data_IF_312861670127
#
_entry.id   IF_312861670127
#
_cell.length_a   1.000
_cell.length_b   1.000
_cell.length_c   1.000
_cell.angle_alpha   90.00
_cell.angle_beta   90.00
_cell.angle_gamma   90.00
#
_symmetry.space_group_name_H-M   'P 1'
#
loop_
_entity.id
_entity.type
_entity.pdbx_description
1 polymer ?
#
# COMPACT_ATOMS: atom_id res chain seq x y z
N UNK A 1 41.74 0.11 -17.99
CA UNK A 1 40.29 -0.49 -18.15
C UNK A 1 39.59 0.44 -19.19
N UNK A 2 38.76 -0.26 -20.77
CA UNK A 2 38.51 0.64 -21.55
C UNK A 2 36.93 0.61 -21.41
N UNK A 3 36.28 1.61 -21.43
CA UNK A 3 34.70 1.33 -21.75
C UNK A 3 34.25 1.03 -22.85
N UNK A 4 33.31 -0.21 -23.10
CA UNK A 4 32.86 -0.77 -24.17
C UNK A 4 31.53 -0.42 -24.22
N UNK A 5 30.86 0.71 -24.75
CA UNK A 5 29.38 0.98 -25.27
C UNK A 5 28.81 -0.46 -25.61
N UNK A 6 28.95 -1.49 -25.97
CA UNK A 6 28.34 -2.44 -26.79
C UNK A 6 28.28 -3.52 -25.52
N UNK A 7 28.86 -3.54 -24.58
CA UNK A 7 28.88 -4.07 -23.62
C UNK A 7 27.48 -3.85 -22.76
N UNK A 8 26.38 -3.72 -22.63
CA UNK A 8 25.19 -3.28 -22.51
C UNK A 8 24.63 -5.25 -22.25
N UNK A 9 25.71 -6.16 -21.36
CA UNK A 9 24.71 -7.02 -20.59
C UNK A 9 24.55 -6.24 -19.00
N UNK A 10 24.40 -4.87 -19.04
CA UNK A 10 23.54 -4.15 -18.11
C UNK A 10 22.33 -4.70 -17.36
N UNK A 11 22.28 -5.50 -16.42
CA UNK A 11 21.54 -5.29 -15.73
C UNK A 11 21.17 -4.61 -14.98
N UNK A 12 21.52 -3.64 -14.68
CA UNK A 12 21.26 -2.16 -14.09
C UNK A 12 20.76 -1.44 -14.62
N UNK A 13 19.89 -1.39 -15.77
CA UNK A 13 19.12 -0.02 -16.39
C UNK A 13 18.28 0.02 -16.15
N UNK A 14 16.83 -1.16 -17.22
CA UNK A 14 16.34 -1.48 -18.06
C UNK A 14 15.69 -2.65 -16.59
N UNK A 15 16.32 -3.06 -15.75
CA UNK A 15 15.67 -3.51 -14.43
C UNK A 15 15.61 -2.86 -13.23
N UNK A 16 15.52 -1.81 -12.92
CA UNK A 16 15.06 -0.92 -12.11
C UNK A 16 13.91 -0.18 -12.05
N UNK A 17 13.95 0.20 -13.40
CA UNK A 17 11.95 1.00 -14.07
C UNK A 17 11.57 -0.24 -13.67
N UNK A 18 11.34 -1.25 -13.93
CA UNK A 18 10.49 -2.59 -14.11
C UNK A 18 10.34 -3.27 -12.62
N UNK A 19 11.71 -3.67 -11.71
CA UNK A 19 11.62 -3.62 -10.74
C UNK A 19 10.89 -2.82 -9.81
N UNK A 20 10.76 -1.22 -10.09
CA UNK A 20 10.06 -0.43 -9.34
C UNK A 20 8.77 -0.37 -9.40
N UNK A 21 8.69 -0.44 -10.61
CA UNK A 21 6.67 -0.88 -10.91
C UNK A 21 6.60 -2.27 -10.20
N UNK A 22 7.16 -2.97 -10.57
CA UNK A 22 7.11 -4.51 -10.29
C UNK A 22 5.98 -4.15 -8.54
N UNK A 23 7.14 -3.69 -7.94
CA UNK A 23 7.26 -3.39 -6.42
C UNK A 23 5.69 -2.88 -5.85
N UNK A 24 5.85 -1.66 -6.92
CA UNK A 24 4.52 -0.37 -6.99
C UNK A 24 3.25 -1.23 -6.79
N UNK A 25 3.22 -2.29 -7.59
CA UNK A 25 2.02 -3.05 -7.75
C UNK A 25 2.19 -3.80 -6.99
N UNK A 26 2.94 -4.55 -6.71
CA UNK A 26 2.88 -5.90 -5.19
C UNK A 26 2.33 -4.60 -4.09
N UNK A 27 2.69 -3.86 -3.49
CA UNK A 27 2.54 -2.73 -2.57
C UNK A 27 0.97 -1.90 -3.05
N UNK A 28 0.72 -1.99 -4.20
CA UNK A 28 -0.81 -1.52 -4.50
C UNK A 28 -1.87 -2.79 -4.21
N UNK A 29 -1.43 -3.76 -4.59
CA UNK A 29 -2.02 -5.13 -4.65
C UNK A 29 -2.20 -5.17 -2.28
N UNK A 30 -1.18 -5.08 -2.17
CA UNK A 30 -1.11 -4.97 -0.57
C UNK A 30 -1.82 -4.12 0.72
N UNK A 31 -2.13 -2.61 -0.41
CA UNK A 31 -3.01 -1.68 0.14
C UNK A 31 -4.54 -2.07 -0.23
N UNK A 32 -4.97 -2.77 -0.99
CA UNK A 32 -6.15 -3.21 -1.67
C UNK A 32 -6.86 -4.21 -0.84
N UNK A 33 -5.63 -5.44 -0.48
CA UNK A 33 -6.30 -6.12 0.57
C UNK A 33 -6.27 -5.70 2.26
N UNK A 34 -5.54 -4.56 2.49
CA UNK A 34 -5.89 -3.75 3.74
C UNK A 34 -7.00 -3.16 4.23
N UNK A 35 -7.47 -2.13 2.75
CA UNK A 35 -8.62 -1.70 2.41
C UNK A 35 -9.80 -2.43 2.30
N UNK A 36 -9.94 -3.84 1.86
CA UNK A 36 -10.94 -4.96 2.06
C UNK A 36 -11.45 -5.80 3.34
N UNK A 37 -9.76 -5.64 4.00
CA UNK A 37 -10.17 -5.76 5.40
C UNK A 37 -10.92 -4.84 6.43
N UNK A 38 -9.92 -3.90 6.25
CA UNK A 38 -10.74 -2.76 7.20
C UNK A 38 -12.12 -2.22 6.73
N UNK A 39 -12.89 -2.50 5.36
CA UNK A 39 -14.47 -1.84 4.60
C UNK A 39 -15.02 -3.24 4.59
N UNK A 40 -14.92 -4.37 4.59
CA UNK A 40 -15.51 -5.24 4.75
C UNK A 40 -15.30 -6.17 5.43
N UNK A 41 -14.66 -6.70 5.71
CA UNK A 41 -14.12 -7.99 6.63
C UNK A 41 -14.61 -7.89 8.02
N UNK A 42 -13.99 -6.99 8.84
CA UNK A 42 -14.26 -6.13 9.77
C UNK A 42 -15.49 -5.58 10.10
N UNK A 43 -15.97 -4.57 9.09
CA UNK A 43 -17.57 -4.22 9.17
C UNK A 43 -18.75 -5.41 9.50
N UNK A 44 -18.22 -6.58 8.48
CA UNK A 44 -19.43 -7.97 8.75
C UNK A 44 -18.84 -8.55 10.16
N UNK A 45 -17.74 -7.72 10.59
CA UNK A 45 -17.81 -8.58 12.23
C UNK A 45 -18.67 -7.60 13.21
N UNK A 46 -18.90 -6.69 13.02
CA UNK A 46 -19.80 -6.18 14.20
C UNK A 46 -20.88 -6.19 14.71
N UNK A 47 -21.14 -6.73 16.73
CA UNK A 47 -22.11 -6.99 16.98
C UNK A 47 -23.14 -6.19 16.74
N UNK A 48 -24.24 -6.86 17.09
CA UNK A 48 -25.58 -6.22 17.53
C UNK A 48 -25.93 -6.27 18.78
N UNK A 49 -27.00 -5.07 18.85
CA UNK A 49 -27.09 -4.91 20.33
C UNK A 49 -28.20 -6.50 20.97
N UNK A 50 -28.21 -7.11 20.21
CA UNK A 50 -29.00 -8.28 20.78
C UNK A 50 -28.14 -9.74 20.11
N UNK A 51 -27.26 -9.71 19.54
CA UNK A 51 -25.98 -11.11 18.65
C UNK A 51 -25.27 -11.47 20.54
N UNK A 52 -24.86 -10.43 21.64
CA UNK A 52 -24.80 -11.39 22.62
C UNK A 52 -26.12 -11.56 23.72
N UNK A 53 -27.32 -11.93 23.22
CA UNK A 53 -28.47 -12.74 23.87
C UNK A 53 -28.75 -11.67 24.46
N UNK A 54 -29.78 -12.27 26.13
CA UNK A 54 -29.88 -11.95 27.36
C UNK A 54 -28.67 -10.92 27.86
N UNK A 55 -27.27 -11.34 27.82
CA UNK A 55 -26.43 -10.48 28.24
C UNK A 55 -25.92 -9.27 27.41
N UNK A 56 -26.52 -9.22 26.26
CA UNK A 56 -26.55 -7.78 25.79
C UNK A 56 -27.81 -7.38 25.82
N UNK A 57 -28.67 -7.23 26.28
CA UNK A 57 -30.06 -6.58 27.02
C UNK A 57 -29.65 -6.44 28.23
N UNK A 58 -29.47 -7.37 29.08
CA UNK A 58 -28.65 -6.66 30.71
C UNK A 58 -27.73 -6.31 31.02
N UNK A 59 -27.03 -5.58 29.84
CA UNK A 59 -26.19 -4.82 29.83
C UNK A 59 -26.71 -3.11 29.43
N UNK A 60 -27.49 -2.92 28.65
CA UNK A 60 -28.24 -1.74 28.58
C UNK A 60 -29.04 -1.36 29.84
N UNK A 61 -29.33 -2.29 30.68
CA UNK A 61 -30.64 -2.25 31.58
C UNK A 61 -30.17 -1.69 32.67
N UNK A 62 -28.66 -2.85 33.49
CA UNK A 62 -28.17 -2.51 34.53
C UNK A 62 -26.40 -2.57 34.03
N UNK A 63 -26.23 -0.98 34.43
CA UNK A 63 -24.71 -1.20 33.75
C UNK A 63 -23.70 -0.91 35.03
N UNK A 64 -23.97 -1.93 36.13
CA UNK A 64 -23.56 -2.35 37.29
C UNK A 64 -22.96 -3.97 36.90
N UNK A 65 -23.51 -4.45 36.06
CA UNK A 65 -23.39 -6.10 35.73
C UNK A 65 -22.35 -5.91 34.87
N UNK A 66 -21.08 -7.13 35.28
CA UNK A 66 -19.58 -7.52 34.60
C UNK A 66 -20.47 -7.92 33.25
N UNK A 67 -19.69 -6.97 32.51
CA UNK A 67 -21.20 -7.68 30.76
C UNK A 67 -21.13 -6.12 30.29
N UNK A 68 -21.51 -5.22 30.98
CA UNK A 68 -22.25 -3.64 30.76
C UNK A 68 -20.98 -3.63 29.66
N UNK A 69 -21.57 -3.39 28.19
CA UNK A 69 -20.53 -2.24 27.34
C UNK A 69 -19.54 -3.27 26.80
N UNK A 70 -19.94 -4.65 26.88
CA UNK A 70 -18.84 -5.60 25.63
C UNK A 70 -18.93 -5.71 24.37
N UNK A 71 -20.32 -5.40 23.90
CA UNK A 71 -20.30 -5.42 22.38
C UNK A 71 -20.07 -4.16 22.22
N UNK A 72 -20.77 -2.79 22.76
CA UNK A 72 -19.76 -1.38 22.52
C UNK A 72 -18.30 -1.37 22.71
N UNK A 73 -17.67 -1.95 23.99
CA UNK A 73 -16.11 -1.81 23.54
C UNK A 73 -15.01 -2.83 22.59
N UNK A 74 -16.07 -3.89 22.23
CA UNK A 74 -15.70 -4.89 21.30
C UNK A 74 -15.88 -3.80 19.82
N UNK A 75 -17.26 -3.56 19.70
CA UNK A 75 -17.38 -2.52 18.62
C UNK A 75 -15.82 -1.54 18.12
N UNK A 76 -16.13 -0.59 19.00
CA UNK A 76 -15.13 0.46 19.43
C UNK A 76 -13.38 -0.35 19.18
N UNK A 77 -13.32 -1.33 19.58
CA UNK A 77 -12.03 -2.06 19.30
C UNK A 77 -11.95 -2.48 18.10
N UNK A 78 -13.15 -2.87 17.21
CA UNK A 78 -13.09 -3.16 15.53
C UNK A 78 -12.71 -1.76 15.12
N UNK A 79 -14.17 -0.41 15.17
CA UNK A 79 -13.53 0.73 14.79
C UNK A 79 -12.21 1.56 14.68
N UNK A 80 -11.68 1.20 15.87
CA UNK A 80 -9.96 1.50 15.92
C UNK A 80 -9.11 0.62 15.36
N UNK A 81 -9.10 -0.54 15.40
CA UNK A 81 -8.44 -1.54 14.39
C UNK A 81 -8.83 -1.10 12.24
N UNK A 82 -10.27 -0.77 12.09
CA UNK A 82 -10.64 -0.34 10.57
C UNK A 82 -9.66 0.55 11.05
N UNK A 83 -10.02 2.23 11.59
CA UNK A 83 -9.19 3.28 11.29
C UNK A 83 -7.71 3.43 11.35
N UNK A 84 -6.92 2.54 11.78
CA UNK A 84 -5.66 1.94 11.95
C UNK A 84 -5.23 1.50 10.70
N UNK A 85 -6.17 0.50 10.57
CA UNK A 85 -5.78 -0.54 8.93
C UNK A 85 -6.04 0.65 7.53
N UNK A 86 -6.80 1.55 7.19
CA UNK A 86 -7.51 2.27 6.33
C UNK A 86 -6.12 3.26 6.26
N UNK A 87 -5.40 3.64 7.94
CA UNK A 87 -4.51 4.76 7.20
C UNK A 87 -3.22 3.76 6.76
N UNK A 88 -3.35 2.90 7.17
CA UNK A 88 -2.29 2.29 6.89
C UNK A 88 -1.96 1.57 5.48
N UNK A 89 -3.17 1.48 5.06
CA UNK A 89 -3.66 1.77 3.15
C UNK A 89 -3.20 2.88 2.89
N UNK A 90 -3.53 3.60 2.92
CA UNK A 90 -3.59 5.16 2.30
C UNK A 90 -1.87 5.54 1.95
N UNK A 91 -0.94 4.81 3.48
CA UNK A 91 0.35 5.06 3.76
C UNK A 91 0.99 4.15 2.50
N UNK A 92 1.11 3.05 1.95
CA UNK A 92 0.87 1.96 1.25
C UNK A 92 0.52 2.28 -0.08
N UNK A 93 -0.65 3.25 -0.33
CA UNK A 93 -0.47 3.61 -1.71
C UNK A 93 0.34 4.77 -1.70
N UNK A 94 0.44 5.34 -1.10
CA UNK A 94 1.24 7.13 -1.49
C UNK A 94 2.34 6.41 -1.87
N UNK A 95 3.20 5.19 -0.97
CA UNK A 95 4.71 4.98 -1.12
C UNK A 95 4.37 3.74 -2.75
N UNK A 96 3.26 3.16 -2.94
CA UNK A 96 3.17 2.87 -4.67
C UNK A 96 3.74 3.59 -5.54
N UNK A 97 2.82 4.89 -5.04
CA UNK A 97 2.50 6.11 -6.02
C UNK A 97 4.14 6.50 -6.35
N UNK A 98 4.78 6.62 -4.62
CA UNK A 98 6.68 7.40 -5.14
C UNK A 98 7.37 6.46 -6.22
N UNK A 99 7.11 5.15 -5.65
CA UNK A 99 7.86 4.35 -6.86
C UNK A 99 7.52 4.48 -8.24
N UNK A 100 6.18 4.30 -8.55
CA UNK A 100 6.47 4.66 -10.03
C UNK A 100 6.69 6.07 -10.52
N UNK A 101 6.59 7.18 -9.93
CA UNK A 101 7.31 8.53 -9.78
C UNK A 101 9.09 8.36 -9.75
N UNK A 102 9.34 7.09 -9.11
CA UNK A 102 10.61 6.96 -9.53
C UNK A 102 11.27 6.00 -10.53
N UNK A 103 10.34 5.72 -10.93
CA UNK A 103 10.42 4.58 -12.30
C UNK A 103 10.14 5.63 -13.08
N UNK A 104 9.66 6.30 -13.37
CA UNK A 104 9.30 7.32 -14.68
C UNK A 104 10.72 8.48 -14.38
N UNK A 105 11.17 8.57 -13.06
CA UNK A 105 12.02 9.80 -13.37
C UNK A 105 13.69 8.86 -13.67
N UNK A 106 13.47 7.41 -13.45
CA UNK A 106 14.81 6.35 -13.84
C UNK A 106 14.66 6.79 -15.36
N UNK A 107 13.66 6.81 -16.34
CA UNK A 107 13.09 6.55 -17.27
C UNK A 107 13.49 7.98 -18.67
N UNK A 108 13.03 8.89 -17.56
CA UNK A 108 13.33 10.17 -18.28
C UNK A 108 14.99 10.89 -18.24
N UNK A 109 15.38 10.11 -17.27
CA UNK A 109 16.94 10.73 -16.82
C UNK A 109 17.56 9.91 -18.24
N UNK A 110 17.38 8.58 -18.25
CA UNK A 110 17.82 7.33 -19.59
C UNK A 110 17.22 7.82 -21.24
N UNK A 111 16.05 8.59 -21.38
CA UNK A 111 16.06 9.66 -22.57
C UNK A 111 16.67 10.51 -22.94
N UNK A 112 17.25 11.13 -21.94
CA UNK A 112 17.84 12.55 -21.85
C UNK A 112 19.49 11.78 -21.84
N UNK A 113 19.99 11.06 -21.38
CA UNK A 113 21.23 10.45 -21.52
C UNK A 113 21.57 10.30 -22.96
N UNK A 114 20.50 8.93 -23.59
CA UNK A 114 20.49 8.63 -24.52
C UNK A 114 20.69 9.87 -25.45
N UNK A 115 19.65 10.93 -25.61
CA UNK A 115 19.63 11.79 -26.86
C UNK A 115 21.05 12.43 -26.96
N UNK A 116 21.54 12.64 -25.55
CA UNK A 116 23.26 13.23 -25.59
C UNK A 116 23.97 12.64 -26.06
N UNK A 117 24.30 11.27 -25.93
CA UNK A 117 25.17 10.43 -26.40
C UNK A 117 24.91 10.22 -27.96
N UNK A 118 23.88 10.38 -28.42
CA UNK A 118 23.42 9.80 -30.02
C UNK A 118 24.09 11.54 -30.49
N UNK A 119 23.92 12.88 -30.04
CA UNK A 119 24.25 14.17 -30.38
C UNK A 119 25.50 14.09 -30.43
N UNK A 120 26.69 13.60 -29.42
CA UNK A 120 27.93 13.58 -29.51
C UNK A 120 28.59 12.26 -30.71
N UNK A 121 27.56 11.13 -30.54
CA UNK A 121 28.03 9.86 -31.98
C UNK A 121 27.90 10.89 -33.32
N UNK A 122 26.47 11.41 -33.28
CA UNK A 122 26.39 12.52 -34.65
C UNK A 122 27.51 13.62 -34.79
N UNK A 123 28.21 13.89 -34.04
CA UNK A 123 29.30 15.03 -34.30
C UNK A 123 30.69 14.31 -34.32
N UNK A 124 31.15 13.13 -34.64
CA UNK A 124 32.59 13.02 -34.93
C UNK A 124 32.42 13.40 -36.59
N UNK A 125 33.62 14.53 -37.14
CA UNK A 125 33.64 14.40 -38.63
C UNK A 125 34.43 13.15 -39.59
#
# INVERSE_FOLDING_TARGET
MSFDPNDISGRGYRVYPEALRKAADDVAGAADLVTAFALTDLAGTLLGEFDLGLPGTLTTIMPNVHGAGTAEQYNRAIETIRGVSAKNAETLQQLAQALQTAASYYEQQDAAEYERLKKLEGGLP
#
